data_IF_053971562664
#
_entry.id   IF_053971562664
#
_cell.length_a   1.000
_cell.length_b   1.000
_cell.length_c   1.000
_cell.angle_alpha   90.00
_cell.angle_beta   90.00
_cell.angle_gamma   90.00
#
_symmetry.space_group_name_H-M   'P 1'
#
loop_
_entity.id
_entity.type
_entity.pdbx_description
1 polymer ?
#
# COMPACT_ATOMS: atom_id res chain seq x y z
N UNK A 1 18.69 -24.16 23.21
CA UNK A 1 17.02 -23.39 22.77
C UNK A 1 17.30 -21.65 22.74
N UNK A 2 17.67 -21.24 23.95
CA UNK A 2 17.70 -19.42 23.88
C UNK A 2 18.39 -19.14 22.60
N UNK A 3 19.56 -19.65 22.15
CA UNK A 3 20.86 -18.85 20.69
C UNK A 3 20.26 -19.24 19.54
N UNK A 4 19.45 -20.00 19.44
CA UNK A 4 18.04 -20.69 18.01
C UNK A 4 17.01 -19.86 18.03
N UNK A 5 16.76 -19.08 19.00
CA UNK A 5 15.30 -18.31 18.78
C UNK A 5 16.54 -16.59 18.45
N UNK A 6 17.58 -16.37 19.37
CA UNK A 6 18.17 -15.02 19.37
C UNK A 6 18.57 -15.35 17.60
N UNK A 7 19.25 -16.45 17.41
CA UNK A 7 19.36 -15.95 15.54
C UNK A 7 17.97 -16.05 14.61
N UNK A 8 16.99 -16.24 15.12
CA UNK A 8 15.47 -16.32 14.05
C UNK A 8 15.56 -15.18 14.14
N UNK A 9 15.50 -14.39 15.07
CA UNK A 9 14.85 -12.83 15.53
C UNK A 9 16.17 -12.05 14.88
N UNK A 10 17.16 -12.09 15.04
CA UNK A 10 18.24 -11.54 14.19
C UNK A 10 17.78 -11.39 12.98
N UNK A 11 17.38 -12.70 11.97
CA UNK A 11 16.91 -13.08 10.65
C UNK A 11 16.05 -12.22 10.39
N UNK A 12 14.58 -12.47 11.06
CA UNK A 12 13.35 -11.97 10.68
C UNK A 12 13.93 -10.00 10.80
N UNK A 13 14.31 -10.41 11.51
CA UNK A 13 13.97 -8.34 12.01
C UNK A 13 15.17 -7.49 10.73
N UNK A 14 16.33 -8.37 10.17
CA UNK A 14 16.96 -7.82 9.33
C UNK A 14 16.39 -7.78 8.04
N UNK A 15 15.43 -9.06 7.18
CA UNK A 15 14.98 -9.17 6.35
C UNK A 15 13.99 -8.93 6.23
N UNK A 16 12.92 -9.31 7.37
CA UNK A 16 11.66 -8.79 7.35
C UNK A 16 10.99 -7.41 6.72
N UNK A 17 11.41 -6.57 7.17
CA UNK A 17 11.51 -5.00 6.64
C UNK A 17 11.62 -4.83 5.12
N UNK A 18 12.85 -5.67 4.53
CA UNK A 18 13.19 -5.54 2.96
C UNK A 18 11.76 -6.52 2.32
N UNK A 19 11.64 -7.18 2.58
CA UNK A 19 10.66 -8.15 1.91
C UNK A 19 9.54 -7.30 1.59
N UNK A 20 9.11 -6.91 3.35
CA UNK A 20 7.58 -6.34 3.28
C UNK A 20 7.85 -4.64 2.32
N UNK A 21 8.59 -4.44 2.19
CA UNK A 21 8.98 -2.89 1.08
C UNK A 21 8.92 -3.84 0.11
N UNK A 22 9.59 -4.83 -0.36
CA UNK A 22 9.40 -5.13 -1.73
C UNK A 22 8.05 -5.81 -2.43
N UNK A 23 7.76 -6.36 -1.51
CA UNK A 23 6.31 -6.68 -1.80
C UNK A 23 5.10 -5.62 -1.76
N UNK A 24 4.93 -4.63 -0.95
CA UNK A 24 3.98 -3.61 -0.99
C UNK A 24 4.50 -2.55 -2.30
N UNK A 25 6.11 -2.76 -2.71
CA UNK A 25 6.49 -2.23 -4.42
C UNK A 25 5.78 -2.83 -5.16
N UNK A 26 5.90 -4.25 -5.30
CA UNK A 26 4.98 -4.48 -6.35
C UNK A 26 4.25 -4.91 -6.07
N UNK A 27 3.04 -4.31 -5.19
CA UNK A 27 2.01 -4.08 -5.71
C UNK A 27 1.44 -3.12 -6.06
N UNK A 28 2.08 -1.64 -5.26
CA UNK A 28 1.64 0.04 -5.65
C UNK A 28 1.89 0.30 -7.01
N UNK A 29 3.70 0.04 -7.18
CA UNK A 29 4.45 0.12 -8.69
C UNK A 29 3.55 -0.33 -9.63
N UNK A 30 2.92 -1.65 -10.05
CA UNK A 30 2.13 -1.61 -11.29
C UNK A 30 1.07 -1.11 -11.15
N UNK A 31 -0.11 -0.62 -9.93
CA UNK A 31 -1.23 -0.51 -9.76
C UNK A 31 -1.10 1.09 -10.33
N UNK A 32 -0.14 2.35 -9.83
CA UNK A 32 0.09 3.71 -10.16
C UNK A 32 0.34 3.61 -11.63
N UNK A 33 1.09 2.30 -12.29
CA UNK A 33 1.35 2.57 -14.15
C UNK A 33 -0.24 2.48 -14.58
N UNK A 34 -0.49 1.31 -14.12
CA UNK A 34 -2.23 1.07 -14.62
C UNK A 34 -2.81 1.68 -14.91
N UNK A 35 -3.12 2.95 -13.81
CA UNK A 35 -3.97 4.17 -13.98
C UNK A 35 -2.99 5.24 -14.63
N UNK A 36 -1.78 5.37 -14.94
CA UNK A 36 -1.30 6.29 -16.13
C UNK A 36 -1.60 5.50 -17.31
N UNK A 37 -1.52 4.28 -17.66
CA UNK A 37 -1.72 3.73 -19.09
C UNK A 37 -3.53 3.76 -19.01
N UNK A 38 -4.26 3.28 -18.78
CA UNK A 38 -5.82 3.56 -18.42
C UNK A 38 -6.52 4.19 -18.03
N UNK A 39 -6.42 5.82 -17.80
CA UNK A 39 -6.34 6.91 -17.25
C UNK A 39 -7.70 7.10 -18.06
N UNK A 40 -8.29 7.43 -18.73
CA UNK A 40 -9.66 7.38 -19.30
C UNK A 40 -10.64 6.32 -18.41
N UNK A 41 -10.37 5.05 -18.43
CA UNK A 41 -11.23 4.23 -18.24
C UNK A 41 -11.65 4.55 -16.90
N UNK A 42 -10.19 4.72 -15.65
CA UNK A 42 -10.04 4.91 -14.33
C UNK A 42 -10.82 6.01 -13.85
N UNK A 43 -10.61 7.11 -14.77
CA UNK A 43 -11.72 8.63 -14.72
C UNK A 43 -13.28 8.20 -14.87
N UNK A 44 -13.36 7.29 -15.77
CA UNK A 44 -14.64 6.93 -15.97
C UNK A 44 -15.41 6.17 -14.54
N UNK A 45 -14.53 5.35 -13.91
CA UNK A 45 -14.87 4.83 -13.67
C UNK A 45 -14.93 5.47 -11.55
N UNK A 46 -14.44 6.54 -11.47
CA UNK A 46 -13.68 7.50 -10.73
C UNK A 46 -15.09 8.35 -10.69
N UNK A 47 -15.65 8.41 -11.52
CA UNK A 47 -16.80 9.68 -11.79
C UNK A 47 -18.34 8.75 -11.58
N UNK A 48 -18.45 7.30 -11.85
CA UNK A 48 -19.47 6.44 -11.45
C UNK A 48 -19.68 6.47 -10.25
N UNK A 49 -18.57 7.15 -9.51
CA UNK A 49 -18.92 6.57 -7.71
C UNK A 49 -18.95 8.02 -7.28
N UNK A 50 -19.12 9.07 -7.97
CA UNK A 50 -19.48 10.31 -7.44
C UNK A 50 -18.58 11.35 -6.74
N UNK A 51 -17.33 10.59 -7.52
CA UNK A 51 -16.11 11.41 -6.77
C UNK A 51 -16.09 12.97 -7.99
N UNK A 52 -15.55 14.28 -6.84
CA UNK A 52 -15.40 15.57 -7.34
C UNK A 52 -14.34 15.52 -8.06
N UNK A 53 -14.08 16.24 -9.45
CA UNK A 53 -12.55 16.38 -9.23
C UNK A 53 -11.62 15.61 -10.28
N UNK A 54 -12.64 14.40 -10.64
CA UNK A 54 -11.78 13.10 -10.71
C UNK A 54 -10.25 12.97 -11.30
N UNK A 55 -9.90 13.84 -12.34
CA UNK A 55 -8.43 13.66 -12.90
C UNK A 55 -7.59 14.44 -11.91
N UNK A 56 -7.96 15.14 -11.34
CA UNK A 56 -7.05 15.57 -10.19
C UNK A 56 -6.85 14.50 -9.04
N UNK A 57 -7.78 14.37 -8.30
CA UNK A 57 -8.14 12.59 -7.40
C UNK A 57 -7.03 11.58 -8.17
N UNK A 58 -7.38 11.44 -9.49
CA UNK A 58 -6.59 10.27 -10.28
C UNK A 58 -5.52 10.56 -10.11
N UNK A 59 -4.90 11.87 -10.70
CA UNK A 59 -2.92 12.24 -10.59
C UNK A 59 -2.67 12.02 -9.17
N UNK A 60 -3.32 12.44 -8.09
CA UNK A 60 -3.23 12.23 -6.80
C UNK A 60 -2.86 10.49 -6.36
N UNK A 61 -4.17 9.98 -6.72
CA UNK A 61 -3.88 8.48 -6.48
C UNK A 61 -2.57 8.01 -7.19
N UNK A 62 -2.20 7.89 -8.72
CA UNK A 62 -0.75 7.95 -8.84
C UNK A 62 0.44 8.21 -8.80
N UNK A 63 0.41 9.73 -7.46
CA UNK A 63 1.77 10.02 -7.52
C UNK A 63 2.09 9.45 -6.20
N UNK A 64 0.64 9.11 -5.01
CA UNK A 64 0.64 8.56 -3.86
C UNK A 64 1.23 6.63 -4.27
N UNK A 65 0.77 6.23 -5.40
CA UNK A 65 1.01 4.69 -5.17
C UNK A 65 2.16 4.40 -5.96
N UNK A 66 2.26 5.24 -6.86
CA UNK A 66 3.77 4.86 -7.93
C UNK A 66 5.05 5.47 -6.84
N UNK A 67 4.84 7.04 -6.53
CA UNK A 67 5.82 7.36 -5.77
C UNK A 67 6.10 6.67 -4.55
N UNK A 68 5.12 6.14 -3.77
CA UNK A 68 5.13 5.85 -2.32
C UNK A 68 5.73 4.48 -2.68
N UNK A 69 5.43 4.09 -3.25
CA UNK A 69 5.48 2.09 -3.79
C UNK A 69 7.21 2.52 -4.27
N UNK A 70 7.61 3.20 -5.23
CA UNK A 70 9.24 3.43 -5.14
C UNK A 70 9.95 4.03 -4.52
N UNK A 71 9.04 4.65 -3.15
CA UNK A 71 9.93 5.16 -2.37
C UNK A 71 10.08 3.94 -0.98
N UNK A 72 9.41 3.08 -1.01
CA UNK A 72 9.16 1.73 -0.48
C UNK A 72 10.42 0.55 -1.08
N UNK A 73 10.74 0.94 -2.12
CA UNK A 73 11.69 -0.21 -2.98
C UNK A 73 12.94 -0.03 -2.81
N UNK A 74 13.07 1.59 -2.82
CA UNK A 74 14.75 2.06 -2.27
C UNK A 74 14.93 1.98 -1.01
N UNK A 75 13.88 2.03 -0.41
CA UNK A 75 13.87 2.29 1.39
C UNK A 75 14.07 4.12 1.64
N UNK A 76 13.42 4.96 0.55
CA UNK A 76 13.89 6.33 0.91
C UNK A 76 12.34 6.79 1.30
N UNK A 77 12.46 7.34 3.05
CA UNK A 77 11.29 8.04 3.28
C UNK A 77 10.38 6.70 3.64
N UNK A 78 10.61 5.37 3.50
CA UNK A 78 9.72 4.50 3.66
C UNK A 78 8.74 4.67 4.87
N UNK A 79 9.28 5.11 6.11
CA UNK A 79 8.28 5.45 7.13
C UNK A 79 7.02 6.07 6.61
N UNK A 80 7.40 7.45 5.57
CA UNK A 80 6.55 8.27 5.34
C UNK A 80 5.53 7.76 4.34
N UNK A 81 6.39 6.71 3.26
CA UNK A 81 5.66 6.55 2.35
C UNK A 81 4.38 5.31 2.87
N UNK A 82 5.08 4.46 3.76
CA UNK A 82 4.17 3.98 4.43
C UNK A 82 2.85 4.22 4.90
N UNK A 83 3.10 5.40 5.90
CA UNK A 83 2.07 6.00 6.57
C UNK A 83 1.34 7.10 5.56
N UNK A 84 1.66 7.20 4.82
CA UNK A 84 1.05 8.14 3.41
C UNK A 84 -0.42 6.80 2.58
N UNK A 85 0.55 6.09 2.12
CA UNK A 85 0.08 5.00 1.56
C UNK A 85 -1.37 4.10 2.65
N UNK A 86 -1.43 4.15 3.62
CA UNK A 86 -1.69 3.35 4.45
C UNK A 86 -3.24 4.31 4.55
N UNK A 87 -3.18 6.00 5.08
CA UNK A 87 -3.92 7.02 5.38
C UNK A 87 -4.85 7.01 3.93
N UNK A 88 -3.83 7.15 3.13
CA UNK A 88 -4.61 7.46 1.89
C UNK A 88 -5.31 5.61 1.44
N UNK A 89 -5.23 4.44 1.62
CA UNK A 89 -6.17 3.31 1.49
C UNK A 89 -7.15 3.39 2.38
N UNK A 90 -7.50 4.03 3.62
CA UNK A 90 -8.68 4.17 4.20
C UNK A 90 -9.93 4.33 3.32
N UNK A 91 -10.02 6.05 2.29
CA UNK A 91 -10.55 6.33 1.89
C UNK A 91 -11.36 5.63 0.99
N UNK A 92 -10.21 4.92 0.09
CA UNK A 92 -10.22 4.10 -1.39
C UNK A 92 -10.98 2.81 -0.80
N UNK A 93 -10.72 2.30 -0.29
CA UNK A 93 -11.25 1.12 0.43
C UNK A 93 -12.66 1.39 1.00
N UNK A 94 -13.16 2.29 1.33
CA UNK A 94 -14.77 2.73 1.63
C UNK A 94 -15.68 3.15 1.06
N UNK A 95 -14.88 3.86 0.05
CA UNK A 95 -15.56 4.68 -1.90
C UNK A 95 -15.56 3.01 -2.52
N UNK A 96 -14.43 2.38 -3.11
CA UNK A 96 -14.52 1.28 -3.99
C UNK A 96 -15.27 0.17 -3.33
N UNK A 97 -14.86 -0.52 -2.43
CA UNK A 97 -15.04 -1.43 -2.07
C UNK A 97 -16.33 -1.46 -0.95
N UNK A 98 -17.79 -0.30 -0.87
CA UNK A 98 -18.37 -0.95 -0.19
C UNK A 98 -19.49 -2.52 -0.57
N UNK A 99 -19.20 -3.43 0.59
CA UNK A 99 -19.99 -4.66 0.51
C UNK A 99 -21.31 -4.75 1.48
N UNK A 100 -21.46 -3.73 2.13
CA UNK A 100 -22.79 -3.83 2.63
C UNK A 100 -23.95 -3.19 1.96
N UNK A 101 -24.16 -2.60 0.88
CA UNK A 101 -25.36 -2.16 0.37
C UNK A 101 -25.75 -3.15 -0.58
N UNK A 102 -24.90 -4.13 -1.01
CA UNK A 102 -24.66 -5.09 -2.35
C UNK A 102 -25.76 -6.24 -2.10
N UNK A 103 -26.88 -6.49 -2.57
CA UNK A 103 -27.85 -7.63 -2.71
C UNK A 103 -27.48 -8.89 -3.16
N UNK A 104 -26.29 -9.42 -4.37
CA UNK A 104 -26.06 -9.96 -4.69
C UNK A 104 -24.97 -10.95 -3.86
N UNK A 105 -25.40 -11.76 -3.69
CA UNK A 105 -24.25 -12.92 -2.59
C UNK A 105 -22.54 -12.68 -3.47
N UNK A 106 -22.42 -13.25 -4.69
CA UNK A 106 -21.07 -13.53 -5.08
C UNK A 106 -20.49 -12.00 -5.07
N UNK A 107 -21.79 -10.55 -5.89
CA UNK A 107 -20.70 -9.81 -5.62
C UNK A 107 -20.43 -9.17 -4.17
N UNK A 108 -21.21 -9.47 -3.22
CA UNK A 108 -20.74 -8.92 -1.69
C UNK A 108 -19.56 -9.45 -1.07
N UNK A 109 -19.50 -11.29 -2.03
CA UNK A 109 -18.50 -11.51 -1.10
C UNK A 109 -16.79 -11.05 -1.80
N UNK A 110 -17.42 -10.82 -2.84
CA UNK A 110 -16.29 -10.22 -3.94
C UNK A 110 -15.43 -8.94 -3.28
N UNK A 111 -16.65 -8.19 -3.18
CA UNK A 111 -16.05 -6.84 -2.63
C UNK A 111 -15.58 -6.64 -0.97
N UNK A 112 -16.32 -7.69 -0.14
CA UNK A 112 -15.84 -7.91 1.09
C UNK A 112 -14.55 -8.32 1.10
N UNK A 113 -13.95 -9.45 0.44
CA UNK A 113 -12.91 -9.88 0.45
C UNK A 113 -11.95 -8.88 -0.13
N UNK A 114 -12.04 -7.87 -1.08
CA UNK A 114 -11.40 -6.67 -1.58
C UNK A 114 -11.23 -5.58 -0.54
N UNK A 115 -12.06 -5.33 0.54
CA UNK A 115 -12.13 -4.52 1.36
C UNK A 115 -10.94 -5.42 2.64
N UNK A 116 -11.35 -6.40 3.09
CA UNK A 116 -10.91 -6.89 4.15
C UNK A 116 -9.06 -7.39 3.28
N UNK A 117 -8.82 -7.33 2.22
CA UNK A 117 -7.40 -7.55 1.55
C UNK A 117 -6.98 -5.79 1.69
N UNK A 118 -7.28 -4.90 1.04
CA UNK A 118 -7.05 -3.62 2.25
C UNK A 118 -6.92 -3.18 3.25
N UNK A 119 -7.86 -3.68 4.50
CA UNK A 119 -7.70 -3.72 5.72
C UNK A 119 -6.45 -4.59 6.45
N UNK A 120 -5.98 -5.33 5.51
CA UNK A 120 -4.48 -6.01 5.80
C UNK A 120 -3.74 -5.40 5.42
N UNK A 121 -3.67 -4.89 3.88
CA UNK A 121 -2.73 -4.21 3.80
C UNK A 121 -2.17 -2.76 4.52
N UNK A 122 -3.15 -2.18 4.93
CA UNK A 122 -3.20 -0.86 5.91
C UNK A 122 -2.48 -1.58 7.10
N UNK A 123 -2.72 -2.90 7.83
CA UNK A 123 -2.34 -3.11 8.88
C UNK A 123 -0.51 -3.61 8.53
N UNK A 124 0.01 -3.79 7.65
CA UNK A 124 1.18 -4.50 7.28
C UNK A 124 1.82 -2.88 6.79
N UNK A 125 1.43 -2.00 6.31
CA UNK A 125 2.04 -0.31 6.26
C UNK A 125 2.27 0.07 7.09
N UNK A 126 1.21 0.13 8.87
CA UNK A 126 1.45 0.42 9.83
C UNK A 126 2.43 -0.05 10.73
N UNK A 127 2.60 -1.37 10.47
CA UNK A 127 3.82 -2.09 11.28
C UNK A 127 4.69 -1.30 10.58
N UNK A 128 5.15 -1.34 9.06
CA UNK A 128 6.10 -0.86 8.71
C UNK A 128 6.55 0.66 8.84
N UNK A 129 5.48 1.43 9.37
CA UNK A 129 5.35 2.83 9.95
C UNK A 129 6.49 2.64 11.09
N UNK A 130 6.39 1.67 11.99
CA UNK A 130 6.81 1.48 13.04
C UNK A 130 8.33 0.65 13.51
N UNK A 131 8.51 -0.23 12.26
CA UNK A 131 10.17 -1.10 12.04
C UNK A 131 10.63 -0.03 11.57
N UNK A 132 10.29 0.91 10.65
CA UNK A 132 11.31 1.73 9.22
C UNK A 132 11.73 0.85 8.17
N UNK A 133 13.14 1.59 7.65
CA UNK A 133 13.19 1.29 6.26
C UNK A 133 14.22 -0.48 6.68
N UNK A 134 14.61 -0.32 7.91
CA UNK A 134 15.87 -1.76 8.02
C UNK A 134 16.97 -1.32 7.24
N UNK A 135 18.33 -2.04 7.56
CA UNK A 135 19.39 -1.70 7.36
C UNK A 135 20.07 -1.27 6.20
N UNK A 136 19.32 -2.14 4.46
CA UNK A 136 19.79 -1.88 3.25
C UNK A 136 18.37 -0.75 3.24
N UNK A 137 18.41 0.37 3.05
CA UNK A 137 17.71 1.30 2.58
C UNK A 137 18.50 2.69 2.16
N UNK A 138 18.68 3.63 1.15
CA UNK A 138 19.26 4.14 0.56
C UNK A 138 19.41 5.55 1.99
N UNK A 139 18.65 5.70 3.43
CA UNK A 139 18.51 6.52 4.25
C UNK A 139 19.23 5.85 5.55
N UNK A 140 19.84 4.79 5.63
CA UNK A 140 20.90 3.97 6.81
C UNK A 140 21.65 4.85 6.56
N UNK A 141 22.58 5.87 5.53
CA UNK A 141 24.26 6.19 5.83
C UNK A 141 23.86 7.65 6.52
N UNK A 142 22.48 7.95 6.83
CA UNK A 142 22.42 9.45 7.88
C UNK A 142 22.31 9.91 8.92
N UNK A 143 22.00 8.86 9.86
CA UNK A 143 21.20 8.97 11.24
C UNK A 143 21.72 7.92 11.95
N UNK A 144 23.40 7.48 11.56
CA UNK A 144 23.88 7.24 13.25
C UNK A 144 24.65 8.55 14.27
#
# INVERSE_FOLDING_TARGET
>A
MRTVLTNSNIIAQRFGPILGRMLFAALFIPAGVHKIIDFSTVSGYMTSKGLPMVDVLLVLTIIIELGGGLMLLLGWHARLAALTIALFLIPVTVIFHPYWNIEDAQQMMTQQHMFMKNMAIIGGLLCMTGLGSGKFSLKAAKFS
#
